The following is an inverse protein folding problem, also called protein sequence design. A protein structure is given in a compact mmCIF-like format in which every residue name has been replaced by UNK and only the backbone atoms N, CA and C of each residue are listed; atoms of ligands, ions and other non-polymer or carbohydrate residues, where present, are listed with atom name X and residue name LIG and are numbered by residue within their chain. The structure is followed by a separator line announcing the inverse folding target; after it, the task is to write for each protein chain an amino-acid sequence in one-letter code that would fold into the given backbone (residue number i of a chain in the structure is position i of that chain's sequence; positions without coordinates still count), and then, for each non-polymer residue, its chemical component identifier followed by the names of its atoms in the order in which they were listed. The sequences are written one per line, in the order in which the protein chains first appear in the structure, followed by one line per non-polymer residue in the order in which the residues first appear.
data_IF_704263322838
#
_entry.id   IF_704263322838
#
_cell.length_a   1.000
_cell.length_b   1.000
_cell.length_c   1.000
_cell.angle_alpha   90.00
_cell.angle_beta   90.00
_cell.angle_gamma   90.00
#
_symmetry.space_group_name_H-M   'P 1'
#
loop_
_entity.id
_entity.type
_entity.pdbx_description
1 polymer ?
#
# COMPACT_ATOMS: atom_id res chain seq x y z
N UNK A 1 -18.97 -0.98 12.04
CA UNK A 1 -18.66 0.54 12.23
C UNK A 1 -17.35 0.57 11.75
N UNK A 2 -17.52 1.71 11.07
CA UNK A 2 -16.34 2.11 10.45
C UNK A 2 -14.87 1.71 10.26
N UNK A 3 -13.80 1.08 9.55
CA UNK A 3 -12.55 0.50 9.95
C UNK A 3 -11.73 1.17 9.53
N UNK A 4 -11.47 2.76 10.64
CA UNK A 4 -10.69 3.66 10.12
C UNK A 4 -9.09 3.39 9.90
N UNK A 5 -8.98 3.16 8.99
CA UNK A 5 -7.86 2.55 8.52
C UNK A 5 -6.36 3.87 9.09
N UNK A 6 -5.95 3.83 9.58
CA UNK A 6 -4.81 5.09 10.33
C UNK A 6 -3.93 5.30 9.41
N UNK A 7 -3.22 6.43 8.76
CA UNK A 7 -2.15 6.55 7.82
C UNK A 7 -0.79 6.08 9.09
N UNK A 8 0.16 6.24 7.97
CA UNK A 8 1.37 5.93 8.70
C UNK A 8 2.06 7.01 9.61
N UNK A 9 1.71 8.00 9.64
CA UNK A 9 1.73 8.95 10.60
C UNK A 9 1.26 8.97 11.88
N UNK A 10 -0.47 8.36 11.40
CA UNK A 10 -1.13 8.32 12.66
C UNK A 10 -0.77 6.84 13.62
N UNK A 11 -0.54 5.89 12.99
CA UNK A 11 0.32 4.72 13.51
C UNK A 11 1.65 5.33 14.33
N UNK A 12 2.84 5.77 13.98
CA UNK A 12 3.72 5.98 14.50
C UNK A 12 3.29 7.06 15.49
N UNK A 13 2.42 8.03 15.44
CA UNK A 13 2.17 9.20 17.00
C UNK A 13 1.26 7.76 17.86
N UNK A 14 0.53 6.67 17.55
CA UNK A 14 -0.19 5.74 18.00
C UNK A 14 1.20 4.96 18.86
N UNK A 15 2.16 4.55 17.90
CA UNK A 15 3.51 3.58 18.92
C UNK A 15 3.72 4.82 19.96
N UNK A 16 4.67 5.38 19.53
CA UNK A 16 4.71 6.60 20.45
C UNK A 16 4.28 6.92 21.63
N UNK A 17 2.54 7.34 21.62
CA UNK A 17 2.08 7.28 22.70
C UNK A 17 1.89 5.82 23.40
N UNK A 18 2.08 4.94 22.97
CA UNK A 18 1.85 3.70 23.78
C UNK A 18 3.33 3.55 24.88
N UNK A 19 4.21 3.50 23.93
CA UNK A 19 5.24 3.97 24.43
C UNK A 19 5.72 4.94 25.72
N UNK A 20 5.07 5.66 25.77
CA UNK A 20 5.04 6.86 27.27
C UNK A 20 3.92 6.62 27.91
N UNK A 21 3.64 4.70 27.60
CA UNK A 21 2.37 4.29 29.03
C UNK A 21 1.33 4.44 28.86
N UNK A 22 0.55 4.96 27.51
CA UNK A 22 -0.72 4.73 27.50
C UNK A 22 -1.90 3.61 27.32
N UNK A 23 -3.03 3.45 27.87
CA UNK A 23 -3.78 2.28 27.62
C UNK A 23 -4.33 2.14 26.59
N UNK A 24 -4.32 1.02 25.73
CA UNK A 24 -5.00 0.88 24.94
C UNK A 24 -6.58 1.54 24.79
N UNK A 25 -6.99 1.94 26.00
CA UNK A 25 -8.39 2.45 25.70
C UNK A 25 -8.22 3.43 26.07
N UNK A 26 -7.38 4.21 26.20
CA UNK A 26 -6.96 5.50 25.69
C UNK A 26 -6.88 5.86 24.51
N UNK A 27 -5.87 5.03 23.95
CA UNK A 27 -5.52 5.06 22.32
C UNK A 27 -6.89 4.80 21.28
N UNK A 28 -7.33 4.09 21.47
CA UNK A 28 -8.90 3.41 20.46
C UNK A 28 -9.35 4.91 21.12
N UNK A 29 -9.50 5.63 22.00
CA UNK A 29 -10.55 6.77 21.98
C UNK A 29 -10.15 8.07 21.30
N UNK A 30 -8.46 8.16 22.07
CA UNK A 30 -7.70 9.22 21.01
C UNK A 30 -7.85 9.31 19.35
N UNK A 31 -7.38 7.76 19.11
CA UNK A 31 -7.28 7.58 17.60
C UNK A 31 -8.63 7.09 16.60
N UNK A 32 -9.67 6.92 17.85
CA UNK A 32 -10.57 6.39 17.03
C UNK A 32 -10.88 5.52 16.33
N UNK A 33 -10.15 3.60 16.70
CA UNK A 33 -9.80 2.87 16.61
C UNK A 33 -10.39 1.78 17.47
N UNK A 34 -10.76 0.53 16.91
CA UNK A 34 -11.04 -0.58 17.47
C UNK A 34 -9.60 -1.43 18.63
N UNK A 35 -10.20 -1.69 19.77
CA UNK A 35 -9.22 -2.42 20.70
C UNK A 35 -8.16 -3.13 19.40
N UNK A 36 -8.85 -4.25 18.71
CA UNK A 36 -8.09 -4.84 18.47
C UNK A 36 -7.24 -4.40 17.27
N UNK A 37 -7.46 -3.15 16.28
CA UNK A 37 -6.82 -2.28 15.75
C UNK A 37 -5.47 -2.08 16.44
N UNK A 38 -5.13 -1.19 17.68
CA UNK A 38 -4.50 -0.97 18.28
C UNK A 38 -3.43 -1.65 18.69
N UNK A 39 -3.98 -3.14 19.01
CA UNK A 39 -3.16 -4.51 19.10
C UNK A 39 -2.17 -4.95 18.16
N UNK A 40 -2.80 -4.66 16.95
CA UNK A 40 -2.51 -5.62 15.81
C UNK A 40 -1.03 -4.09 15.06
N UNK A 41 -1.83 -3.33 15.25
CA UNK A 41 -0.77 -1.98 15.03
C UNK A 41 0.23 -2.34 16.31
N UNK A 42 0.44 -1.96 17.10
CA UNK A 42 1.95 -2.60 18.17
C UNK A 42 2.46 -3.89 17.64
N UNK A 43 1.79 -5.06 17.58
CA UNK A 43 2.22 -5.59 17.45
C UNK A 43 3.48 -6.33 16.06
N UNK A 44 3.05 -4.79 15.34
CA UNK A 44 3.30 -4.65 13.63
C UNK A 44 4.24 -3.03 13.84
N UNK A 45 4.62 -2.94 14.85
CA UNK A 45 5.22 -1.86 15.49
C UNK A 45 6.96 -1.46 14.87
N UNK A 46 7.46 -2.44 14.31
CA UNK A 46 8.86 -2.82 14.06
C UNK A 46 8.36 -2.28 12.01
N UNK A 47 7.96 -2.60 11.42
CA UNK A 47 7.08 -2.60 9.84
C UNK A 47 6.80 -1.16 9.74
N UNK A 48 6.06 -0.34 10.41
CA UNK A 48 5.75 0.67 10.51
C UNK A 48 7.32 1.78 10.95
N UNK A 49 7.87 1.32 12.07
CA UNK A 49 9.48 2.02 11.97
C UNK A 49 10.17 2.20 10.66
N UNK A 50 10.44 1.05 10.10
CA UNK A 50 11.38 0.81 8.90
C UNK A 50 10.78 1.83 7.89
N UNK A 51 8.94 1.55 7.49
CA UNK A 51 8.70 1.87 6.73
C UNK A 51 8.39 3.55 6.57
N UNK A 52 8.83 4.06 8.09
CA UNK A 52 8.60 5.71 8.49
C UNK A 52 9.76 6.35 7.41
N UNK A 53 11.53 5.65 7.97
CA UNK A 53 12.32 5.75 8.07
C UNK A 53 12.62 5.40 6.24
N UNK A 54 12.28 4.70 5.79
CA UNK A 54 12.69 4.11 4.29
C UNK A 54 11.50 5.65 3.11
N UNK A 55 11.26 6.78 3.71
CA UNK A 55 10.60 7.37 3.12
C UNK A 55 9.33 7.47 2.40
N UNK A 56 8.58 5.84 2.69
CA UNK A 56 7.51 5.96 2.28
C UNK A 56 6.54 7.06 2.16
N UNK A 57 5.49 7.34 1.29
CA UNK A 57 4.55 8.48 1.54
C UNK A 57 4.05 8.29 2.60
N UNK A 58 3.88 9.37 3.96
CA UNK A 58 3.24 9.10 5.29
C UNK A 58 1.44 8.90 5.43
N UNK A 59 0.67 9.34 3.69
CA UNK A 59 -0.44 9.68 3.99
C UNK A 59 -0.98 8.00 3.35
N UNK A 60 0.21 7.18 3.13
CA UNK A 60 -0.43 5.70 2.56
C UNK A 60 -1.27 5.11 3.98
N UNK A 61 -2.40 4.84 3.74
CA UNK A 61 -3.14 3.78 4.65
C UNK A 61 -3.51 2.56 4.25
N UNK A 62 -3.00 2.04 3.61
CA UNK A 62 -2.58 0.74 3.27
C UNK A 62 -1.68 0.39 2.00
N UNK A 63 -0.61 -0.48 2.85
CA UNK A 63 0.73 -1.01 1.88
C UNK A 63 0.21 -1.76 0.66
N UNK A 64 0.49 -1.63 -0.61
CA UNK A 64 0.52 -3.01 -1.59
C UNK A 64 1.03 -3.75 -1.19
N UNK A 65 0.65 -5.07 -0.63
CA UNK A 65 1.90 -5.59 -0.65
C UNK A 65 2.45 -6.06 -1.83
N UNK A 66 3.50 -6.77 -1.84
CA UNK A 66 5.36 -6.34 -3.04
C UNK A 66 4.60 -7.39 -3.34
N UNK A 67 3.37 -8.22 -3.98
CA UNK A 67 3.27 -9.45 -4.61
C UNK A 67 3.95 -8.97 -6.49
N UNK A 68 3.34 -10.04 -6.89
CA UNK A 68 3.21 -10.18 -8.45
C UNK A 68 2.81 -9.47 -9.32
N UNK A 69 1.68 -8.99 -8.62
CA UNK A 69 1.17 -7.39 -8.90
C UNK A 69 1.81 -6.43 -8.96
N UNK A 70 2.64 -6.01 -8.08
CA UNK A 70 3.14 -4.81 -7.84
C UNK A 70 3.85 -4.69 -9.16
N UNK A 71 5.08 -5.50 -9.14
CA UNK A 71 6.23 -5.77 -10.22
C UNK A 71 5.37 -6.05 -11.44
N UNK A 72 4.50 -6.30 -12.04
CA UNK A 72 3.37 -6.20 -12.92
C UNK A 72 3.01 -4.48 -13.16
N UNK A 73 2.53 -3.74 -12.19
CA UNK A 73 2.44 -2.59 -12.04
C UNK A 73 3.48 -1.72 -12.89
N UNK A 74 4.82 -1.70 -11.84
CA UNK A 74 5.91 -1.34 -11.92
C UNK A 74 6.41 -1.62 -13.44
N UNK A 75 6.50 -2.62 -14.40
CA UNK A 75 6.90 -2.41 -15.78
C UNK A 75 6.07 -2.40 -16.48
N UNK A 76 4.55 -2.17 -16.31
CA UNK A 76 3.51 -1.88 -17.44
C UNK A 76 3.94 0.12 -17.15
N UNK A 77 4.09 0.68 -15.83
CA UNK A 77 3.98 2.21 -15.66
C UNK A 77 5.25 2.47 -16.58
N UNK A 78 6.75 2.34 -16.24
CA UNK A 78 7.80 2.21 -17.18
C UNK A 78 7.39 2.36 -18.64
N UNK A 79 6.81 1.02 -18.92
CA UNK A 79 6.65 0.70 -20.89
C UNK A 79 5.46 2.56 -21.25
N UNK A 80 4.54 2.71 -20.28
CA UNK A 80 3.97 3.82 -20.55
C UNK A 80 4.23 4.96 -20.60
N UNK A 81 5.51 5.30 -19.62
CA UNK A 81 6.24 6.41 -19.52
C UNK A 81 7.43 6.73 -20.98
N UNK A 82 7.66 5.80 -21.05
CA UNK A 82 8.41 5.46 -22.46
C UNK A 82 7.58 5.46 -23.59
N UNK A 83 6.37 5.02 -23.56
CA UNK A 83 5.47 5.40 -24.74
C UNK A 83 5.40 6.71 -24.85
N UNK A 84 4.81 6.90 -23.79
CA UNK A 84 4.33 9.08 -24.07
C UNK A 84 5.46 9.55 -23.86
N UNK A 85 6.72 9.12 -23.49
CA UNK A 85 8.14 10.20 -24.32
C UNK A 85 7.93 10.21 -25.75
N UNK A 86 7.67 9.07 -26.66
CA UNK A 86 7.73 9.02 -27.31
C UNK A 86 6.46 9.53 -28.64
N UNK A 87 5.32 10.58 -27.61
CA UNK A 87 4.56 11.25 -28.15
C UNK A 87 3.39 10.40 -28.63
N UNK A 88 3.42 8.75 -28.18
CA UNK A 88 2.69 7.88 -28.74
C UNK A 88 1.38 7.73 -27.59
N UNK A 89 -0.12 8.36 -28.42
CA UNK A 89 -1.35 7.83 -27.25
C UNK A 89 -0.70 6.60 -27.02
N UNK A 90 -1.82 6.17 -26.00
CA UNK A 90 -1.62 4.99 -25.26
C UNK A 90 -3.43 5.34 -24.42
N UNK A 91 -4.18 4.24 -24.89
CA UNK A 91 -5.25 4.28 -24.20
C UNK A 91 -5.38 3.17 -23.24
N UNK A 92 -6.32 2.93 -22.51
CA UNK A 92 -6.47 2.44 -21.40
C UNK A 92 -6.13 0.97 -21.31
N UNK A 93 -7.05 0.69 -22.76
CA UNK A 93 -7.18 -1.04 -23.28
C UNK A 93 -5.75 -1.76 -23.70
N UNK A 94 -5.38 -0.51 -24.15
CA UNK A 94 -3.80 -0.90 -24.66
C UNK A 94 -2.75 -0.94 -23.60
N UNK A 95 -3.26 -0.27 -22.59
CA UNK A 95 -2.17 -0.54 -21.24
C UNK A 95 -2.58 -1.96 -20.71
N UNK A 96 -4.19 -2.31 -20.68
CA UNK A 96 -4.34 -3.55 -19.95
C UNK A 96 -3.35 -4.83 -20.55
N UNK A 97 -3.75 -4.60 -22.14
CA UNK A 97 -3.98 -5.64 -22.61
C UNK A 97 -1.79 -5.83 -22.59
N UNK A 98 -1.17 -4.72 -22.13
CA UNK A 98 0.33 -4.90 -21.80
C UNK A 98 0.47 -5.67 -20.48
N UNK A 99 -0.25 -5.25 -19.60
CA UNK A 99 -0.55 -5.62 -18.45
C UNK A 99 -0.61 -7.40 -18.44
N UNK A 100 -1.45 -8.01 -19.04
CA UNK A 100 -1.89 -9.41 -19.14
C UNK A 100 -0.15 -10.00 -20.06
N UNK A 101 -0.13 -9.23 -20.60
CA UNK A 101 1.04 -9.88 -21.21
C UNK A 101 2.24 -10.31 -20.36
N UNK A 102 2.55 -9.30 -19.76
CA UNK A 102 3.53 -9.29 -18.48
C UNK A 102 3.70 -10.13 -17.85
N UNK A 103 1.80 -10.37 -17.08
CA UNK A 103 1.34 -11.39 -16.38
C UNK A 103 1.74 -12.79 -16.51
N UNK A 104 1.21 -13.17 -18.33
CA UNK A 104 1.69 -14.75 -18.75
C UNK A 104 3.05 -14.39 -18.47
N UNK A 105 4.38 -13.52 -19.26
CA UNK A 105 5.46 -13.83 -18.88
C UNK A 105 6.11 -14.09 -17.24
N UNK A 106 5.27 -13.59 -16.50
CA UNK A 106 5.53 -13.66 -15.17
C UNK A 106 4.88 -14.96 -14.44
N UNK A 107 4.69 -16.22 -15.10
CA UNK A 107 3.56 -17.06 -14.87
C UNK A 107 2.40 -17.27 -14.36
N UNK A 108 1.72 -16.43 -14.13
CA UNK A 108 0.77 -15.87 -13.55
C UNK A 108 -0.81 -15.92 -14.91
N UNK A 109 -0.96 -17.20 -15.42
CA UNK A 109 -1.09 -17.47 -16.83
C UNK A 109 -2.99 -17.66 -16.64
N UNK A 110 -3.49 -17.07 -16.10
CA UNK A 110 -5.04 -17.71 -15.88
C UNK A 110 -6.05 -17.16 -14.84
N UNK A 111 -5.36 -16.00 -14.69
CA UNK A 111 -6.58 -15.36 -13.25
C UNK A 111 -5.99 -13.62 -13.32
N UNK A 112 -5.04 -13.04 -14.11
CA UNK A 112 -4.86 -11.09 -14.32
C UNK A 112 -5.95 -10.73 -14.95
N UNK A 113 -6.96 -10.21 -14.30
CA UNK A 113 -8.01 -9.30 -14.96
C UNK A 113 -7.60 -8.20 -15.79
N UNK A 114 -6.43 -7.25 -15.19
CA UNK A 114 -6.05 -6.41 -15.50
C UNK A 114 -6.99 -4.94 -15.47
N UNK A 115 -7.36 -4.73 -14.62
CA UNK A 115 -8.90 -3.79 -14.25
C UNK A 115 -7.94 -2.77 -13.87
N UNK A 116 -8.62 -1.56 -15.01
CA UNK A 116 -7.58 0.02 -14.81
C UNK A 116 -8.96 0.72 -14.35
#
# INVERSE_FOLDING_TARGET
MSQNDLDLEQKMNLIKDSERGLSYRELRNKFQVSIGAVSNILKRKNEYITDYETNLNKRVKRKVNNDSSQTINDSVYEWFVARRAKKIPVSGPITQAYARKIAEEMGDSSGFKATL
#
